data_IF_259686131873
#
_entry.id   IF_259686131873
#
_cell.length_a   1.000
_cell.length_b   1.000
_cell.length_c   1.000
_cell.angle_alpha   90.00
_cell.angle_beta   90.00
_cell.angle_gamma   90.00
#
_symmetry.space_group_name_H-M   'P 1'
#
loop_
_entity.id
_entity.type
_entity.pdbx_description
1 polymer ?
#
# COMPACT_ATOMS: atom_id res chain seq x y z
N UNK A 1 15.14 9.71 -60.97
CA UNK A 1 14.71 11.25 -60.16
C UNK A 1 13.57 10.58 -59.83
N UNK A 2 13.47 10.50 -58.40
CA UNK A 2 12.46 11.07 -57.19
C UNK A 2 12.65 10.62 -55.82
N UNK A 3 13.22 11.31 -54.70
CA UNK A 3 13.12 10.66 -53.75
C UNK A 3 11.84 10.43 -53.10
N UNK A 4 11.82 9.71 -52.07
CA UNK A 4 10.41 10.13 -51.18
C UNK A 4 10.88 9.12 -49.55
N UNK A 5 12.14 10.56 -49.11
CA UNK A 5 12.36 10.15 -47.93
C UNK A 5 11.18 9.55 -46.88
N UNK A 6 10.89 8.51 -46.06
CA UNK A 6 9.68 8.30 -45.00
C UNK A 6 10.39 8.25 -43.71
N UNK A 7 10.63 9.55 -43.11
CA UNK A 7 11.70 9.21 -41.45
C UNK A 7 10.32 8.40 -40.86
N UNK A 8 10.38 7.37 -40.46
CA UNK A 8 10.10 6.79 -39.17
C UNK A 8 10.41 6.85 -38.20
N UNK A 9 9.75 8.47 -37.68
CA UNK A 9 10.09 8.71 -36.25
C UNK A 9 9.38 7.67 -35.06
N UNK A 10 10.45 6.72 -34.82
CA UNK A 10 9.35 6.22 -33.68
C UNK A 10 9.39 6.77 -32.37
N UNK A 11 7.94 7.71 -32.03
CA UNK A 11 7.66 8.13 -30.36
C UNK A 11 8.29 6.86 -29.70
N UNK A 12 9.38 6.83 -28.84
CA UNK A 12 8.69 6.07 -27.54
C UNK A 12 8.44 7.02 -26.52
N UNK A 13 6.66 6.89 -26.61
CA UNK A 13 6.12 6.72 -25.42
C UNK A 13 5.81 6.03 -24.47
N UNK A 14 6.94 6.76 -23.65
CA UNK A 14 6.62 6.45 -22.54
C UNK A 14 5.87 6.45 -21.25
N UNK A 15 5.45 5.10 -21.28
CA UNK A 15 4.22 4.98 -20.23
C UNK A 15 4.75 5.40 -19.20
N UNK A 16 4.79 6.87 -18.84
CA UNK A 16 4.44 7.55 -17.72
C UNK A 16 3.42 6.39 -16.83
N UNK A 17 3.41 5.58 -15.91
CA UNK A 17 2.34 5.10 -15.38
C UNK A 17 2.10 6.58 -14.77
N UNK A 18 0.83 7.26 -14.29
CA UNK A 18 0.29 7.93 -13.53
C UNK A 18 0.35 6.90 -12.29
N UNK A 19 1.38 7.06 -11.78
CA UNK A 19 1.68 6.59 -10.04
C UNK A 19 0.12 7.07 -8.95
N UNK A 20 -1.00 6.88 -8.88
CA UNK A 20 -1.76 7.22 -8.09
C UNK A 20 -1.05 8.11 -7.07
N UNK A 21 -0.72 9.31 -6.30
CA UNK A 21 -0.10 10.08 -5.50
C UNK A 21 -0.20 8.67 -4.47
N UNK A 22 1.39 8.29 -4.00
CA UNK A 22 1.20 7.03 -2.99
C UNK A 22 0.38 8.09 -1.92
N UNK A 23 -0.93 6.57 -1.59
CA UNK A 23 -1.93 7.30 -0.80
C UNK A 23 -1.03 7.24 0.83
N UNK A 24 -1.81 8.34 1.64
CA UNK A 24 -0.81 8.31 2.84
C UNK A 24 -1.64 7.75 3.50
N UNK A 25 -0.84 6.35 3.94
CA UNK A 25 -1.59 5.56 4.88
C UNK A 25 -1.63 5.68 6.40
N UNK A 26 -1.00 6.84 6.63
CA UNK A 26 -0.97 7.77 7.99
C UNK A 26 -1.85 8.59 8.15
N UNK A 27 -2.36 8.90 7.45
CA UNK A 27 -4.17 9.70 7.55
C UNK A 27 -4.95 8.56 6.83
N UNK A 28 -4.89 7.59 6.54
CA UNK A 28 -5.78 7.28 6.27
C UNK A 28 -7.06 6.21 7.27
N UNK A 29 -7.86 6.22 7.10
CA UNK A 29 -9.12 5.79 8.41
C UNK A 29 -9.43 4.57 8.07
N UNK A 30 -10.40 4.01 8.99
CA UNK A 30 -10.63 2.81 8.58
C UNK A 30 -11.91 2.67 8.15
N UNK A 31 -12.42 3.70 7.88
CA UNK A 31 -13.60 3.72 6.93
C UNK A 31 -13.02 3.30 5.98
N UNK A 32 -12.18 3.99 5.33
CA UNK A 32 -11.55 3.71 4.52
C UNK A 32 -11.10 2.24 3.49
N UNK A 33 -10.57 1.65 4.73
CA UNK A 33 -10.73 0.07 4.26
C UNK A 33 -12.39 -0.93 4.31
N UNK A 34 -12.98 -0.25 5.37
CA UNK A 34 -14.14 -0.75 5.37
C UNK A 34 -15.26 -0.77 3.92
N UNK A 35 -14.88 0.91 3.14
CA UNK A 35 -15.59 1.29 2.06
C UNK A 35 -15.00 -0.07 1.23
N UNK A 36 -13.74 -0.32 0.93
CA UNK A 36 -12.98 -1.21 0.21
C UNK A 36 -13.64 -2.53 0.38
N UNK A 37 -13.68 -3.12 1.00
CA UNK A 37 -14.27 -4.06 1.77
C UNK A 37 -15.88 -4.85 1.14
N UNK A 38 -16.86 -3.41 1.40
CA UNK A 38 -18.27 -3.55 1.04
C UNK A 38 -17.86 -3.40 -0.43
N UNK A 39 -17.33 -3.11 -1.07
CA UNK A 39 -17.15 -2.30 -2.90
C UNK A 39 -16.77 -3.76 -3.31
N UNK A 40 -15.79 -4.67 -2.44
CA UNK A 40 -15.26 -5.87 -3.50
C UNK A 40 -16.81 -7.03 -3.04
N UNK A 41 -16.87 -6.94 -1.84
CA UNK A 41 -18.00 -7.64 -1.25
C UNK A 41 -19.38 -8.02 -1.98
N UNK A 42 -19.91 -6.25 -2.65
CA UNK A 42 -20.60 -5.70 -3.67
C UNK A 42 -20.73 -6.43 -4.50
N UNK A 43 -19.67 -6.61 -5.35
CA UNK A 43 -19.32 -6.68 -7.11
C UNK A 43 -19.15 -8.19 -6.55
N UNK A 44 -19.43 -9.48 -5.77
CA UNK A 44 -19.24 -10.70 -5.63
C UNK A 44 -17.80 -10.87 -6.19
N UNK A 45 -16.41 -9.83 -5.78
CA UNK A 45 -14.74 -10.28 -5.73
C UNK A 45 -14.48 -10.68 -4.96
N UNK A 46 -14.26 -11.96 -4.59
CA UNK A 46 -13.49 -12.26 -3.43
C UNK A 46 -11.97 -11.88 -3.48
N UNK A 47 -11.67 -10.99 -2.80
CA UNK A 47 -10.28 -10.54 -2.83
C UNK A 47 -9.69 -10.88 -1.67
N UNK A 48 -8.29 -11.81 -1.49
CA UNK A 48 -7.57 -11.76 -0.22
C UNK A 48 -7.16 -10.60 0.87
N UNK A 49 -7.22 -10.31 1.60
CA UNK A 49 -7.42 -8.96 2.54
C UNK A 49 -6.36 -8.54 2.45
N UNK A 50 -5.53 -9.48 2.51
CA UNK A 50 -3.91 -9.26 2.34
C UNK A 50 -3.83 -8.03 0.85
N UNK A 51 -4.09 -8.07 -0.25
CA UNK A 51 -4.52 -7.53 -1.20
C UNK A 51 -5.14 -6.49 -1.49
N UNK A 52 -5.88 -6.30 -0.25
CA UNK A 52 -6.63 -4.60 0.14
C UNK A 52 -5.46 -3.31 0.15
N UNK A 53 -6.12 -2.25 -0.49
CA UNK A 53 -4.90 -1.23 -1.14
C UNK A 53 -4.05 -0.83 -0.08
N UNK A 54 -4.64 -0.40 1.45
CA UNK A 54 -4.21 0.07 2.64
C UNK A 54 -3.09 -1.21 2.92
N UNK A 55 -3.25 -2.42 2.82
CA UNK A 55 -2.49 -3.79 3.37
C UNK A 55 -1.25 -3.44 2.55
N UNK A 56 -1.22 -3.56 0.90
CA UNK A 56 -0.54 -3.48 0.22
C UNK A 56 0.43 -2.13 -0.22
N UNK A 57 0.03 -0.88 0.32
CA UNK A 57 0.49 -0.01 0.72
C UNK A 57 1.33 -0.15 1.90
N UNK A 58 1.00 -0.64 3.05
CA UNK A 58 1.98 -0.97 4.33
C UNK A 58 2.94 -1.43 3.73
N UNK A 59 2.86 -2.69 3.10
CA UNK A 59 3.69 -3.06 2.87
C UNK A 59 4.82 -2.50 1.61
N UNK A 60 4.57 -2.04 1.18
CA UNK A 60 5.27 -0.68 0.30
C UNK A 60 6.17 0.23 1.36
N UNK A 61 5.89 0.87 2.09
CA UNK A 61 5.89 1.95 2.91
C UNK A 61 7.33 0.73 4.36
N UNK A 62 6.66 -0.01 4.50
CA UNK A 62 7.84 -1.21 4.91
C UNK A 62 9.17 -1.48 4.15
N UNK A 63 8.83 -1.66 3.13
CA UNK A 63 10.16 -1.86 1.98
C UNK A 63 11.39 -0.78 1.81
N UNK A 64 10.35 0.29 1.47
CA UNK A 64 10.71 1.47 1.22
C UNK A 64 12.18 2.03 2.81
N UNK A 65 11.07 1.96 3.87
CA UNK A 65 11.98 2.31 5.12
C UNK A 65 13.53 1.65 5.17
N UNK A 66 13.46 -0.07 5.02
CA UNK A 66 14.37 -1.15 4.82
C UNK A 66 15.12 -0.42 4.08
N UNK A 67 14.48 -0.13 2.42
CA UNK A 67 15.70 0.31 1.27
C UNK A 67 16.16 1.15 1.85
N UNK A 68 15.90 2.97 2.22
CA UNK A 68 16.24 3.50 2.98
C UNK A 68 17.28 3.90 3.98
N UNK A 69 17.28 2.09 4.56
CA UNK A 69 18.03 2.47 5.69
C UNK A 69 18.00 2.80 7.55
N UNK A 70 16.36 2.75 7.35
CA UNK A 70 15.92 3.46 8.72
C UNK A 70 16.23 2.10 9.62
N UNK A 71 15.75 0.61 8.96
CA UNK A 71 15.81 -0.25 9.93
C UNK A 71 16.43 -1.70 9.11
N UNK A 72 17.35 -2.53 10.16
CA UNK A 72 17.51 -4.00 9.73
C UNK A 72 16.85 -5.02 9.04
N UNK A 73 16.84 -5.60 8.45
CA UNK A 73 16.43 -6.64 7.75
C UNK A 73 15.21 -7.62 8.74
N UNK A 74 15.92 -8.02 10.01
CA UNK A 74 14.81 -8.32 11.06
C UNK A 74 13.74 -7.94 11.11
N UNK A 75 14.16 -6.96 11.69
CA UNK A 75 12.92 -5.61 11.67
C UNK A 75 11.80 -5.62 10.48
N UNK A 76 12.51 -5.33 9.53
CA UNK A 76 11.44 -5.50 8.21
C UNK A 76 10.70 -7.40 8.05
N UNK A 77 11.44 -7.81 8.01
CA UNK A 77 11.06 -9.39 8.23
C UNK A 77 9.53 -10.14 9.35
N UNK A 78 9.88 -9.11 9.95
CA UNK A 78 8.97 -9.29 11.36
C UNK A 78 7.61 -8.61 11.21
N UNK A 79 8.10 -7.52 10.76
CA UNK A 79 6.67 -6.51 10.51
C UNK A 79 5.70 -7.55 9.52
N UNK A 80 6.48 -7.54 8.26
CA UNK A 80 5.83 -8.38 7.32
C UNK A 80 5.07 -9.53 7.68
N UNK A 81 5.79 -10.24 8.48
CA UNK A 81 4.79 -11.53 9.00
C UNK A 81 3.56 -11.62 9.91
N UNK A 82 4.05 -10.22 10.54
CA UNK A 82 2.87 -9.88 11.74
C UNK A 82 1.72 -8.98 11.11
N UNK A 83 2.11 -8.43 9.83
CA UNK A 83 1.37 -7.72 9.05
C UNK A 83 0.21 -8.59 8.54
N UNK A 84 0.78 -9.69 7.72
CA UNK A 84 0.01 -10.84 6.91
C UNK A 84 -0.56 -11.49 8.21
N UNK A 85 -0.10 -12.28 9.23
CA UNK A 85 -0.66 -12.94 10.20
C UNK A 85 -2.01 -12.46 10.24
N UNK A 86 -1.84 -10.71 10.85
CA UNK A 86 -2.90 -10.46 11.55
C UNK A 86 -4.02 -9.31 11.00
N UNK A 87 -4.10 -9.74 9.43
CA UNK A 87 -4.57 -9.16 8.88
C UNK A 87 -6.68 -9.48 8.96
N UNK A 88 -6.78 -10.23 9.87
CA UNK A 88 -8.30 -10.27 9.96
C UNK A 88 -8.86 -9.71 11.37
N UNK A 89 -7.20 -9.63 12.11
CA UNK A 89 -7.47 -8.99 13.47
C UNK A 89 -7.95 -7.72 13.10
N UNK A 90 -7.00 -6.70 12.25
CA UNK A 90 -6.78 -5.77 11.79
C UNK A 90 -8.00 -5.04 11.29
N UNK A 91 -8.59 -5.92 10.03
CA UNK A 91 -9.98 -5.99 9.11
C UNK A 91 -11.42 -5.59 10.93
N UNK A 92 -11.36 -6.76 11.96
CA UNK A 92 -12.17 -7.03 12.91
C UNK A 92 -12.02 -5.86 13.89
N UNK A 93 -11.37 -5.10 13.60
CA UNK A 93 -11.12 -3.68 14.36
C UNK A 93 -11.58 -2.47 13.88
N UNK A 94 -10.74 -2.30 12.64
CA UNK A 94 -11.35 -1.22 11.64
C UNK A 94 -12.67 -1.26 11.58
N UNK A 95 -13.66 -2.10 11.65
CA UNK A 95 -15.00 -2.24 11.49
C UNK A 95 -15.88 -2.11 12.67
N UNK A 96 -14.92 -2.22 14.01
CA UNK A 96 -15.67 -1.96 15.52
C UNK A 96 -15.59 -0.02 15.79
N UNK A 97 -14.19 0.25 14.38
CA UNK A 97 -14.02 1.77 14.83
C UNK A 97 -13.64 2.22 13.56
N UNK A 98 -14.52 2.63 13.26
CA UNK A 98 -14.30 3.21 11.57
C UNK A 98 -13.31 4.37 11.44
N UNK A 99 -13.94 5.63 12.42
CA UNK A 99 -13.07 6.51 12.55
C UNK A 99 -11.52 6.41 12.81
N UNK A 100 -11.48 5.96 13.49
CA UNK A 100 -9.77 5.69 13.62
C UNK A 100 -9.20 5.40 12.47
N UNK A 101 -7.50 6.12 12.82
CA UNK A 101 -6.42 5.76 11.90
C UNK A 101 -6.21 4.50 11.45
N UNK A 102 -5.90 3.55 10.22
CA UNK A 102 -5.91 2.24 9.90
C UNK A 102 -4.66 2.18 10.54
N UNK A 103 -3.25 3.23 10.57
CA UNK A 103 -2.03 2.22 11.50
C UNK A 103 -2.28 1.78 12.58
N UNK A 104 -3.33 2.73 13.37
CA UNK A 104 -3.50 2.38 15.15
C UNK A 104 -3.93 1.27 15.45
N UNK A 105 -4.07 0.63 14.10
CA UNK A 105 -4.79 -0.76 14.14
C UNK A 105 -4.16 -1.67 13.78
N UNK A 106 -2.65 -1.60 13.46
CA UNK A 106 -1.73 -2.68 12.96
C UNK A 106 -1.31 -3.26 14.03
N UNK A 107 0.03 -4.33 13.90
CA UNK A 107 0.74 -4.45 14.81
C UNK A 107 1.38 -3.54 15.34
N UNK A 108 1.98 -3.71 16.45
CA UNK A 108 2.89 -3.01 17.35
C UNK A 108 4.24 -2.95 16.50
N UNK A 109 4.69 -3.39 15.82
CA UNK A 109 6.06 -4.16 15.61
C UNK A 109 5.71 -3.24 14.01
N UNK A 110 4.78 -3.26 13.38
CA UNK A 110 4.29 -2.55 11.73
C UNK A 110 4.17 -0.89 12.36
N UNK A 111 3.57 -0.29 13.52
CA UNK A 111 3.20 0.56 13.72
C UNK A 111 5.10 1.73 14.20
N UNK A 112 5.43 0.51 14.54
CA UNK A 112 6.65 1.08 15.18
C UNK A 112 7.92 1.87 14.12
N UNK A 113 7.75 1.00 13.04
CA UNK A 113 8.48 0.89 11.57
C UNK A 113 7.29 2.33 10.59
N UNK A 114 6.30 2.22 10.95
CA UNK A 114 5.87 3.24 9.94
C UNK A 114 5.45 4.69 10.52
N UNK A 115 6.26 4.88 11.92
CA UNK A 115 6.65 6.36 12.35
C UNK A 115 7.23 7.24 11.72
N UNK A 116 7.28 8.31 11.47
CA UNK A 116 8.39 8.96 11.00
C UNK A 116 9.12 9.10 11.89
N UNK A 117 10.62 8.60 11.52
CA UNK A 117 12.05 9.14 12.56
C UNK A 117 12.54 10.45 12.41
N UNK A 118 12.71 11.59 13.11
CA UNK A 118 12.95 12.76 13.30
C UNK A 118 14.41 12.75 12.22
N UNK A 119 13.79 13.75 11.54
CA UNK A 119 15.37 14.02 10.66
C UNK A 119 16.55 14.50 11.61
#
# INVERSE_FOLDING_TARGET
MNHRSGLVVMLMASVAQAQEPALDISSATCLKLNREITWHTGRGVDLPLVELRLFVQTRYRLIEGFEAGQYPLDLLATALYELARDTVKVVGACRRKPSRNFVEMLPESVQTLLKPRGS
#
